data_IF_777658115778
#
_entry.id   IF_777658115778
#
_cell.length_a   1.000
_cell.length_b   1.000
_cell.length_c   1.000
_cell.angle_alpha   90.00
_cell.angle_beta   90.00
_cell.angle_gamma   90.00
#
_symmetry.space_group_name_H-M   'P 1'
#
loop_
_entity.id
_entity.type
_entity.pdbx_description
1 polymer ?
#
# COMPACT_ATOMS: atom_id res chain seq x y z
N UNK A 1 41.01 -0.98 -29.30
CA UNK A 1 39.85 -0.76 -30.42
C UNK A 1 38.60 -0.59 -29.30
N UNK A 2 37.39 0.50 -28.98
CA UNK A 2 36.34 0.12 -28.38
C UNK A 2 35.33 -0.05 -28.84
N UNK A 3 34.84 -1.64 -28.33
CA UNK A 3 33.25 -2.32 -28.39
C UNK A 3 32.07 -1.60 -28.92
N UNK A 4 31.79 -1.76 -29.86
CA UNK A 4 30.05 -1.27 -30.04
C UNK A 4 29.40 -1.83 -29.77
N UNK A 5 28.43 -0.60 -28.40
CA UNK A 5 27.39 -0.88 -27.85
C UNK A 5 26.16 -2.25 -28.77
N UNK A 6 25.88 -3.59 -28.11
CA UNK A 6 25.09 -4.10 -28.85
C UNK A 6 23.25 -3.62 -28.79
N UNK A 7 22.80 -2.71 -27.81
CA UNK A 7 21.59 -2.34 -27.33
C UNK A 7 21.36 -1.72 -28.90
N UNK A 8 20.04 -1.78 -28.93
CA UNK A 8 19.16 -0.94 -30.12
C UNK A 8 18.97 0.59 -30.17
N UNK A 9 19.33 1.08 -31.40
CA UNK A 9 19.93 2.74 -31.18
C UNK A 9 20.62 3.10 -30.11
N UNK A 10 21.37 2.57 -29.40
CA UNK A 10 22.67 2.62 -28.93
C UNK A 10 23.93 3.08 -30.23
N UNK A 11 23.85 4.48 -29.76
CA UNK A 11 25.50 4.69 -30.55
C UNK A 11 26.28 4.79 -30.18
N UNK A 12 27.18 3.91 -28.99
CA UNK A 12 28.03 4.31 -27.78
C UNK A 12 29.32 3.36 -29.06
N UNK A 13 30.63 3.65 -29.01
CA UNK A 13 31.68 3.09 -30.16
C UNK A 13 31.57 3.33 -31.20
N UNK A 14 30.72 3.36 -31.93
CA UNK A 14 30.55 4.12 -33.34
C UNK A 14 31.35 5.08 -33.85
N UNK A 15 31.95 5.51 -35.19
CA UNK A 15 32.63 6.81 -35.39
C UNK A 15 32.11 7.94 -35.06
N UNK A 16 30.69 8.11 -34.97
CA UNK A 16 30.08 9.63 -34.19
C UNK A 16 29.79 9.74 -32.84
N UNK A 17 29.60 8.01 -32.27
CA UNK A 17 29.61 8.37 -31.10
C UNK A 17 30.15 8.53 -29.71
N UNK A 18 29.94 8.36 -28.97
CA UNK A 18 30.46 8.34 -27.37
C UNK A 18 31.62 7.54 -27.57
N UNK A 19 32.63 7.05 -26.85
CA UNK A 19 33.67 6.30 -26.02
C UNK A 19 33.26 6.66 -24.40
N UNK A 20 32.59 5.47 -24.78
CA UNK A 20 32.37 4.97 -23.22
C UNK A 20 32.61 3.47 -23.04
N UNK A 21 32.73 3.34 -21.68
CA UNK A 21 32.95 1.82 -21.01
C UNK A 21 31.71 0.83 -21.61
N UNK A 22 32.40 -0.10 -21.68
CA UNK A 22 31.76 -1.33 -22.35
C UNK A 22 32.25 -2.27 -21.32
N UNK A 23 30.60 -3.26 -21.50
CA UNK A 23 31.10 -4.69 -20.92
C UNK A 23 30.77 -5.79 -21.79
N UNK A 24 31.34 -6.81 -21.81
CA UNK A 24 31.33 -8.35 -22.20
C UNK A 24 29.70 -8.88 -21.63
N UNK A 25 29.23 -9.69 -22.30
CA UNK A 25 28.18 -10.57 -22.07
C UNK A 25 28.77 -11.74 -21.27
N UNK A 26 28.39 -12.49 -19.83
CA UNK A 26 29.11 -12.99 -18.71
C UNK A 26 29.09 -14.20 -19.10
N UNK A 27 29.96 -15.41 -18.76
CA UNK A 27 29.90 -16.53 -18.75
C UNK A 27 28.88 -17.09 -18.15
N UNK A 28 28.08 -16.88 -17.28
CA UNK A 28 27.30 -17.32 -16.26
C UNK A 28 25.47 -17.57 -17.16
N UNK A 29 25.46 -18.61 -17.86
CA UNK A 29 24.37 -19.19 -18.38
C UNK A 29 23.05 -17.88 -17.83
N UNK A 30 22.87 -18.12 -16.68
CA UNK A 30 21.30 -17.33 -16.24
C UNK A 30 21.26 -15.72 -16.45
N UNK A 31 23.25 -15.04 -16.37
CA UNK A 31 23.11 -13.89 -16.17
C UNK A 31 23.26 -13.43 -17.78
N UNK A 32 23.69 -14.44 -18.62
CA UNK A 32 23.95 -14.08 -19.99
C UNK A 32 22.68 -14.23 -20.33
N UNK A 33 21.69 -15.14 -20.27
CA UNK A 33 20.49 -14.64 -21.25
C UNK A 33 19.59 -13.92 -20.52
N UNK A 34 19.57 -12.93 -19.64
CA UNK A 34 19.06 -12.15 -18.66
C UNK A 34 19.59 -10.46 -19.89
N UNK A 35 20.94 -10.73 -20.04
CA UNK A 35 21.19 -9.73 -21.21
C UNK A 35 21.13 -9.60 -22.28
N UNK A 36 20.78 -11.35 -22.96
CA UNK A 36 19.95 -11.34 -24.48
C UNK A 36 19.11 -11.06 -24.23
N UNK A 37 17.78 -11.21 -23.48
CA UNK A 37 16.33 -10.15 -23.26
C UNK A 37 16.36 -9.21 -23.55
N UNK A 38 17.04 -8.43 -22.41
CA UNK A 38 17.24 -6.75 -22.59
C UNK A 38 17.49 -6.75 -23.91
N UNK A 39 18.70 -6.75 -24.99
CA UNK A 39 18.52 -6.84 -25.94
C UNK A 39 18.00 -6.74 -27.07
N UNK A 40 16.78 -8.16 -26.87
CA UNK A 40 15.55 -8.23 -27.70
C UNK A 40 15.54 -8.31 -29.49
N UNK A 41 16.72 -8.71 -29.49
CA UNK A 41 16.96 -8.91 -30.96
C UNK A 41 16.44 -10.40 -31.51
N UNK A 42 15.80 -10.34 -32.48
CA UNK A 42 15.21 -11.71 -33.38
C UNK A 42 16.36 -11.99 -34.01
N UNK A 43 16.55 -13.44 -33.89
CA UNK A 43 17.54 -14.30 -34.40
C UNK A 43 18.79 -14.09 -33.98
N UNK A 44 19.16 -13.28 -32.83
CA UNK A 44 20.86 -12.80 -32.66
C UNK A 44 21.10 -13.43 -31.43
N UNK A 45 21.96 -13.67 -31.14
CA UNK A 45 22.75 -14.22 -30.38
C UNK A 45 24.12 -13.96 -29.88
N UNK A 46 24.66 -13.36 -28.98
CA UNK A 46 25.85 -12.69 -28.79
C UNK A 46 27.15 -13.57 -28.78
N UNK A 47 28.15 -12.84 -29.93
CA UNK A 47 29.25 -13.23 -29.77
C UNK A 47 30.35 -12.76 -28.86
N UNK A 48 31.81 -13.21 -28.72
CA UNK A 48 32.56 -13.05 -27.95
C UNK A 48 32.89 -11.08 -27.99
N UNK A 49 32.82 -10.85 -29.13
CA UNK A 49 32.67 -9.06 -29.41
C UNK A 49 31.74 -8.47 -29.05
N UNK A 50 30.45 -9.28 -28.57
CA UNK A 50 28.98 -8.28 -28.32
C UNK A 50 29.24 -7.92 -27.09
N UNK A 51 29.18 -6.66 -26.85
CA UNK A 51 29.23 -5.60 -25.45
C UNK A 51 28.21 -4.40 -25.06
N UNK A 52 27.96 -4.26 -24.30
CA UNK A 52 26.81 -2.91 -23.91
C UNK A 52 27.31 -2.42 -22.80
N UNK A 53 27.08 -0.97 -23.14
CA UNK A 53 27.98 0.39 -22.41
C UNK A 53 27.30 0.49 -21.02
N UNK A 54 28.03 1.46 -20.38
CA UNK A 54 27.69 1.71 -18.37
C UNK A 54 26.54 2.31 -18.91
N UNK A 55 26.11 2.89 -19.83
CA UNK A 55 24.65 4.14 -19.72
C UNK A 55 23.14 2.91 -19.87
N UNK A 56 22.99 1.49 -19.90
CA UNK A 56 22.31 0.86 -19.84
C UNK A 56 22.62 -0.02 -18.34
N UNK A 57 23.34 0.13 -17.29
CA UNK A 57 23.41 -0.34 -16.19
C UNK A 57 23.03 0.62 -15.30
N UNK A 58 22.52 0.40 -13.70
CA UNK A 58 22.49 1.31 -12.96
C UNK A 58 23.60 1.39 -12.13
N UNK A 59 23.70 2.47 -11.51
CA UNK A 59 24.91 2.96 -10.96
C UNK A 59 25.37 2.13 -9.67
N UNK A 60 24.50 1.54 -9.30
CA UNK A 60 24.81 0.19 -8.09
C UNK A 60 25.92 -0.68 -8.36
N UNK A 61 25.98 -1.35 -9.58
CA UNK A 61 26.15 -2.20 -9.97
C UNK A 61 27.41 -1.87 -10.52
N UNK A 62 28.43 -0.66 -10.36
CA UNK A 62 29.13 0.00 -11.32
C UNK A 62 30.51 0.57 -10.07
N UNK A 63 31.71 -0.09 -10.15
CA UNK A 63 32.88 0.75 -9.57
C UNK A 63 33.36 1.64 -10.53
N UNK A 64 33.89 2.65 -9.86
CA UNK A 64 34.14 3.77 -10.62
C UNK A 64 35.56 3.93 -10.62
N UNK A 65 36.88 3.68 -11.24
CA UNK A 65 38.01 4.04 -10.68
C UNK A 65 38.86 4.69 -12.21
N UNK A 66 39.87 4.52 -12.36
CA UNK A 66 40.86 4.32 -13.75
C UNK A 66 40.19 3.92 -14.33
N UNK A 67 39.81 2.39 -14.23
CA UNK A 67 38.73 2.21 -15.42
C UNK A 67 37.41 1.84 -15.10
N UNK A 68 36.44 1.77 -15.16
CA UNK A 68 35.06 1.05 -14.70
C UNK A 68 35.05 -0.13 -14.79
N UNK A 69 34.99 -1.21 -13.78
CA UNK A 69 34.15 -2.28 -13.33
C UNK A 69 32.91 -2.19 -12.97
N UNK A 70 32.50 -4.18 -13.33
CA UNK A 70 30.91 -4.43 -13.08
C UNK A 70 31.46 -5.00 -11.63
N UNK A 71 30.67 -4.62 -10.76
CA UNK A 71 30.51 -5.68 -9.43
C UNK A 71 29.72 -6.91 -9.76
N UNK A 72 29.91 -8.17 -10.44
CA UNK A 72 29.51 -9.44 -10.38
C UNK A 72 28.53 -9.90 -9.55
N UNK A 73 29.27 -9.86 -8.06
CA UNK A 73 28.64 -10.40 -7.26
C UNK A 73 27.61 -10.08 -6.71
N UNK A 74 26.65 -8.76 -7.85
CA UNK A 74 25.24 -8.32 -7.22
C UNK A 74 24.63 -9.23 -8.48
N UNK A 75 24.98 -10.08 -9.55
CA UNK A 75 24.22 -10.20 -10.73
C UNK A 75 23.62 -9.01 -11.70
N UNK A 76 24.93 -8.11 -12.42
CA UNK A 76 24.65 -7.02 -12.77
C UNK A 76 23.38 -7.39 -13.90
N UNK A 77 22.48 -6.56 -14.27
CA UNK A 77 21.79 -6.65 -15.51
C UNK A 77 21.33 -5.39 -16.03
N UNK A 78 21.03 -5.49 -17.65
CA UNK A 78 20.85 -3.99 -17.77
C UNK A 78 19.46 -4.01 -17.76
N UNK A 79 19.29 -2.78 -17.58
CA UNK A 79 17.47 -2.05 -17.37
C UNK A 79 17.33 -1.14 -17.97
N UNK A 80 18.05 0.13 -18.38
CA UNK A 80 18.07 1.29 -19.04
C UNK A 80 17.70 1.58 -20.78
N UNK A 81 16.77 1.49 -21.40
CA UNK A 81 16.45 1.70 -22.70
C UNK A 81 17.23 3.35 -22.92
N UNK A 82 17.74 3.15 -23.97
CA UNK A 82 18.03 5.21 -24.39
C UNK A 82 16.42 4.79 -25.21
N UNK A 83 15.51 5.24 -24.25
CA UNK A 83 14.28 5.52 -25.22
C UNK A 83 14.12 6.67 -25.76
N UNK A 84 14.66 6.97 -27.17
CA UNK A 84 13.30 7.86 -28.12
C UNK A 84 12.27 7.02 -28.11
N UNK A 85 11.42 7.66 -27.01
CA UNK A 85 10.00 7.49 -26.99
C UNK A 85 9.19 6.50 -28.40
N UNK A 86 9.07 5.27 -27.99
CA UNK A 86 8.75 4.48 -28.44
C UNK A 86 7.41 5.04 -29.69
N UNK A 87 7.67 4.91 -30.78
CA UNK A 87 6.66 5.45 -31.68
C UNK A 87 5.53 4.64 -31.61
N UNK A 88 4.44 5.16 -30.89
CA UNK A 88 3.23 4.33 -30.50
C UNK A 88 3.19 3.21 -31.77
N UNK A 89 3.02 2.19 -31.33
CA UNK A 89 3.44 0.98 -32.43
C UNK A 89 3.00 1.03 -34.07
N UNK A 90 3.22 1.30 -34.87
CA UNK A 90 2.51 1.27 -36.41
C UNK A 90 1.53 -0.30 -36.65
N UNK A 91 1.72 -1.12 -35.78
CA UNK A 91 1.31 -2.42 -36.03
C UNK A 91 0.06 -1.88 -36.07
N UNK A 92 -0.87 -1.93 -37.30
CA UNK A 92 -2.45 -2.45 -37.25
C UNK A 92 -2.49 -3.47 -36.28
N UNK A 93 -3.29 -3.08 -35.05
CA UNK A 93 -3.42 -3.58 -33.93
C UNK A 93 -5.21 -3.74 -34.63
N UNK A 94 -5.40 -5.59 -34.47
CA UNK A 94 -6.50 -5.58 -35.26
C UNK A 94 -8.13 -5.03 -34.43
N UNK A 95 -8.48 -4.37 -35.06
CA UNK A 95 -9.99 -3.99 -34.26
C UNK A 95 -10.54 -4.96 -34.24
N UNK A 96 -10.14 -5.90 -32.60
CA UNK A 96 -11.27 -6.62 -32.34
C UNK A 96 -12.85 -5.80 -31.65
N UNK A 97 -13.61 -6.20 -31.52
CA UNK A 97 -15.16 -5.76 -31.43
C UNK A 97 -14.66 -5.36 -29.92
N UNK A 98 -14.96 -4.05 -28.91
CA UNK A 98 -14.40 -3.96 -27.33
C UNK A 98 -15.46 -5.12 -27.10
N UNK A 99 -15.10 -5.80 -25.89
CA UNK A 99 -15.95 -6.19 -24.83
C UNK A 99 -16.97 -5.46 -24.25
N UNK A 100 -18.35 -5.56 -24.62
CA UNK A 100 -19.15 -4.50 -24.10
C UNK A 100 -19.51 -4.75 -22.74
N UNK A 101 -18.91 -3.33 -22.00
CA UNK A 101 -19.42 -2.69 -20.54
C UNK A 101 -19.87 -3.82 -19.68
N UNK A 102 -19.32 -4.72 -18.95
CA UNK A 102 -19.96 -5.62 -17.96
C UNK A 102 -21.44 -4.67 -17.38
N UNK A 103 -22.64 -5.06 -17.41
CA UNK A 103 -23.28 -4.13 -16.69
C UNK A 103 -23.09 -4.33 -15.43
N UNK A 104 -22.94 -3.06 -14.88
CA UNK A 104 -22.47 -3.05 -13.08
C UNK A 104 -24.03 -2.90 -12.64
N UNK A 105 -24.56 -3.77 -11.80
CA UNK A 105 -25.78 -3.85 -10.95
C UNK A 105 -25.69 -2.45 -9.81
N UNK A 106 -25.75 -1.15 -10.12
CA UNK A 106 -25.97 -0.07 -8.65
C UNK A 106 -26.87 -0.72 -7.98
N UNK A 107 -26.28 -1.55 -6.48
CA UNK A 107 -26.88 -1.80 -5.57
C UNK A 107 -28.13 -0.37 -5.08
N UNK A 108 -29.26 -0.79 -4.45
CA UNK A 108 -29.94 0.19 -3.59
C UNK A 108 -29.25 1.30 -3.03
N UNK A 109 -29.68 2.35 -3.09
CA UNK A 109 -29.04 3.72 -2.11
C UNK A 109 -29.59 3.18 -0.50
N UNK A 110 -28.26 3.16 0.32
CA UNK A 110 -28.17 2.65 1.83
C UNK A 110 -28.05 3.66 2.48
N UNK A 111 -28.18 4.67 2.05
CA UNK A 111 -27.66 5.61 2.87
C UNK A 111 -27.99 6.18 3.87
N UNK A 112 -29.52 5.84 3.99
CA UNK A 112 -30.30 6.27 4.65
C UNK A 112 -30.83 5.28 5.61
N UNK A 113 -30.40 4.11 5.15
CA UNK A 113 -30.41 2.85 6.15
C UNK A 113 -28.75 3.10 7.16
N UNK A 114 -27.66 3.49 6.38
CA UNK A 114 -26.32 3.82 7.39
C UNK A 114 -26.65 5.02 8.37
N UNK A 115 -27.34 5.99 8.38
CA UNK A 115 -27.67 6.96 9.03
C UNK A 115 -28.48 6.47 10.32
N UNK A 116 -29.38 5.53 10.21
CA UNK A 116 -30.19 5.10 10.96
C UNK A 116 -29.81 3.74 12.04
N UNK A 117 -28.76 3.12 11.47
CA UNK A 117 -28.29 1.80 12.05
C UNK A 117 -27.66 1.79 13.67
N UNK A 118 -26.93 3.10 13.76
CA UNK A 118 -26.24 3.38 15.08
C UNK A 118 -27.22 4.25 15.84
N UNK A 119 -28.50 5.16 15.36
CA UNK A 119 -28.74 6.24 15.58
C UNK A 119 -29.64 5.80 16.87
N UNK A 120 -29.24 5.94 18.23
CA UNK A 120 -29.69 6.17 19.51
C UNK A 120 -30.89 6.80 19.95
N UNK A 121 -32.26 6.80 19.79
CA UNK A 121 -33.48 8.27 19.93
C UNK A 121 -33.82 8.14 21.40
N UNK A 122 -33.81 7.40 22.51
CA UNK A 122 -34.04 7.58 23.25
C UNK A 122 -33.25 6.43 24.42
N UNK A 123 -33.25 6.46 25.91
CA UNK A 123 -32.64 5.51 27.02
C UNK A 123 -33.45 4.01 26.88
N UNK A 124 -34.72 3.93 26.71
CA UNK A 124 -35.29 2.52 26.05
C UNK A 124 -34.52 2.07 25.51
N UNK A 125 -33.99 2.87 24.49
CA UNK A 125 -33.50 1.56 23.08
C UNK A 125 -32.44 1.19 23.94
N UNK A 126 -31.92 1.35 24.59
CA UNK A 126 -30.51 0.93 25.53
C UNK A 126 -30.98 -0.67 26.21
N UNK A 127 -30.31 -1.87 25.65
CA UNK A 127 -30.86 -2.98 26.54
C UNK A 127 -30.09 -3.94 26.56
N UNK A 128 -29.63 -4.99 27.33
CA UNK A 128 -28.70 -5.72 27.97
C UNK A 128 -27.68 -6.16 26.57
N UNK A 129 -28.39 -6.23 25.40
CA UNK A 129 -28.24 -6.57 24.18
C UNK A 129 -26.52 -5.69 23.61
N UNK A 130 -26.63 -4.42 24.21
CA UNK A 130 -25.90 -3.14 23.71
C UNK A 130 -24.36 -3.39 24.79
N UNK A 131 -24.53 -4.47 26.04
CA UNK A 131 -23.34 -4.14 26.70
C UNK A 131 -22.21 -4.81 26.18
N UNK A 132 -20.61 -4.22 26.36
CA UNK A 132 -19.95 -4.69 26.33
C UNK A 132 -19.83 -5.73 27.01
N UNK A 133 -18.40 -7.02 26.40
CA UNK A 133 -18.50 -7.82 26.45
C UNK A 133 -17.66 -7.60 27.97
N UNK A 134 -18.15 -8.12 29.06
CA UNK A 134 -17.39 -8.25 30.09
C UNK A 134 -17.65 -6.68 31.36
N UNK A 135 -19.04 -6.46 31.26
CA UNK A 135 -19.33 -5.27 31.37
C UNK A 135 -21.27 -5.80 31.94
N UNK A 136 -21.76 -5.36 33.29
CA UNK A 136 -22.83 -5.87 33.89
C UNK A 136 -23.85 -4.18 33.43
N UNK A 137 -25.07 -4.52 32.84
CA UNK A 137 -25.93 -3.25 32.56
C UNK A 137 -26.83 -3.17 34.01
N UNK A 138 -27.25 -2.29 34.11
CA UNK A 138 -28.50 -1.86 35.42
C UNK A 138 -29.04 -0.16 34.85
N UNK A 139 -30.17 -0.46 34.64
CA UNK A 139 -31.56 0.47 34.20
C UNK A 139 -31.63 1.40 35.37
N UNK A 140 -31.44 2.22 35.42
CA UNK A 140 -32.21 3.31 36.39
C UNK A 140 -33.45 4.05 35.98
N UNK A 141 -34.25 5.29 37.03
CA UNK A 141 -35.19 5.94 36.48
C UNK A 141 -35.03 6.64 35.21
N UNK A 142 -33.73 7.04 35.49
CA UNK A 142 -33.09 8.55 34.49
C UNK A 142 -32.16 8.00 33.97
N UNK A 143 -31.26 6.95 34.18
CA UNK A 143 -30.39 6.78 33.19
C UNK A 143 -29.56 5.19 33.33
N UNK A 144 -28.89 4.92 32.51
CA UNK A 144 -28.33 3.21 31.94
C UNK A 144 -27.30 3.21 32.93
N UNK A 145 -26.64 2.86 33.49
CA UNK A 145 -25.14 1.99 33.41
C UNK A 145 -25.15 0.80 33.13
N UNK A 146 -23.66 1.10 32.42
CA UNK A 146 -22.44 -0.25 31.93
C UNK A 146 -21.05 -0.11 32.93
N UNK A 147 -21.21 -0.96 33.59
CA UNK A 147 -20.19 -0.65 34.70
C UNK A 147 -19.75 -2.18 34.53
N UNK A 148 -17.95 -2.18 35.07
CA UNK A 148 -17.09 -3.48 35.18
C UNK A 148 -16.84 -3.50 36.83
N UNK A 149 -16.84 -4.41 37.83
CA UNK A 149 -16.40 -4.42 39.30
C UNK A 149 -15.32 -5.58 38.72
N UNK A 150 -14.15 -4.61 39.89
CA UNK A 150 -12.99 -5.01 40.36
C UNK A 150 -12.78 -5.65 41.93
N UNK A 151 -12.84 -6.87 42.45
CA UNK A 151 -12.42 -7.19 43.38
C UNK A 151 -11.02 -6.61 44.25
N UNK A 152 -10.71 -6.01 44.93
CA UNK A 152 -9.72 -6.02 45.74
C UNK A 152 -9.03 -7.14 46.58
N UNK A 153 -8.42 -8.06 46.23
CA UNK A 153 -7.64 -9.36 46.61
C UNK A 153 -7.51 -9.47 48.08
N UNK A 154 -6.89 -8.32 48.96
CA UNK A 154 -6.84 -7.78 50.19
C UNK A 154 -8.22 -7.68 50.81
N UNK A 155 -9.08 -7.20 50.47
CA UNK A 155 -10.41 -6.16 51.02
C UNK A 155 -11.78 -7.40 50.80
N UNK A 156 -11.56 -7.85 49.54
CA UNK A 156 -12.77 -7.96 48.92
C UNK A 156 -13.85 -7.20 48.41
N UNK A 157 -13.39 -5.81 48.75
CA UNK A 157 -14.53 -4.67 48.24
C UNK A 157 -14.59 -4.53 47.05
N UNK A 158 -15.94 -4.89 46.44
CA UNK A 158 -16.06 -4.33 45.14
C UNK A 158 -16.08 -2.74 44.44
N UNK A 159 -14.85 -1.98 43.79
CA UNK A 159 -14.81 -1.02 43.22
C UNK A 159 -14.75 -1.28 41.51
N UNK A 160 -16.10 -0.03 41.12
CA UNK A 160 -15.87 0.15 39.60
C UNK A 160 -14.71 0.52 39.50
N UNK A 161 -14.26 -0.33 38.27
CA UNK A 161 -12.77 -0.54 37.56
C UNK A 161 -13.25 0.62 36.18
N UNK A 162 -14.80 -0.08 35.46
CA UNK A 162 -15.05 0.83 34.49
C UNK A 162 -16.62 1.36 34.45
N UNK A 163 -16.89 2.52 33.58
CA UNK A 163 -18.51 2.24 33.71
C UNK A 163 -18.54 3.61 33.01
N UNK A 164 -19.48 3.27 31.82
CA UNK A 164 -20.38 3.92 30.53
C UNK A 164 -21.67 4.25 31.68
N UNK A 165 -22.25 5.71 31.77
CA UNK A 165 -23.16 6.11 32.50
C UNK A 165 -23.97 6.63 31.33
N UNK A 166 -25.05 6.78 30.72
CA UNK A 166 -25.75 7.40 30.19
C UNK A 166 -27.15 7.75 30.56
N UNK A 167 -27.24 9.32 30.34
CA UNK A 167 -28.36 10.20 31.22
C UNK A 167 -29.80 10.07 29.94
N UNK A 168 -30.82 10.33 30.97
CA UNK A 168 -32.18 10.50 30.25
C UNK A 168 -31.94 11.23 29.15
N UNK A 169 -31.14 12.35 29.08
CA UNK A 169 -30.77 13.31 27.97
C UNK A 169 -29.88 12.95 26.66
N UNK A 170 -29.19 11.90 26.61
CA UNK A 170 -28.69 10.86 26.17
C UNK A 170 -26.99 11.13 26.59
N UNK A 171 -26.80 12.16 27.33
CA UNK A 171 -25.03 12.24 28.02
C UNK A 171 -24.60 11.65 28.22
N UNK A 172 -23.50 11.02 27.65
CA UNK A 172 -22.64 9.79 28.15
C UNK A 172 -21.73 10.41 29.37
N UNK A 173 -21.54 9.88 30.42
CA UNK A 173 -20.19 9.59 31.09
C UNK A 173 -19.57 8.86 31.34
N UNK A 174 -17.89 8.98 31.31
CA UNK A 174 -17.01 7.75 31.43
C UNK A 174 -16.29 8.06 32.53
N UNK A 175 -16.08 6.80 33.44
CA UNK A 175 -15.05 6.12 34.07
C UNK A 175 -14.41 5.01 34.38
N UNK A 176 -12.88 5.65 34.95
CA UNK A 176 -11.92 4.42 34.49
C UNK A 176 -10.79 4.84 36.44
N UNK A 177 -11.13 3.33 36.72
CA UNK A 177 -10.87 3.30 38.06
C UNK A 177 -11.30 4.17 39.18
N UNK A 178 -12.51 4.50 39.15
CA UNK A 178 -12.89 5.85 40.01
C UNK A 178 -13.05 7.03 39.52
N UNK A 179 -11.91 7.29 38.07
CA UNK A 179 -11.86 8.41 38.17
C UNK A 179 -12.87 9.40 37.18
N UNK A 180 -13.33 10.29 36.55
CA UNK A 180 -14.08 10.39 35.47
C UNK A 180 -13.18 10.50 34.42
N UNK A 181 -13.36 10.54 33.16
CA UNK A 181 -12.62 10.66 31.84
C UNK A 181 -13.27 11.74 31.06
N UNK A 182 -12.64 12.61 30.69
CA UNK A 182 -12.85 13.63 29.71
C UNK A 182 -13.20 12.94 28.15
N UNK A 183 -14.85 13.39 27.45
CA UNK A 183 -15.13 12.99 26.31
C UNK A 183 -14.10 13.67 25.57
N UNK A 184 -13.27 13.22 24.44
CA UNK A 184 -13.01 13.89 23.53
C UNK A 184 -14.09 14.76 22.35
N UNK A 185 -13.46 16.04 21.69
CA UNK A 185 -14.64 16.77 21.12
C UNK A 185 -15.02 16.34 20.08
N UNK A 186 -14.94 15.25 19.42
CA UNK A 186 -15.59 14.93 18.34
C UNK A 186 -16.16 13.83 18.63
N UNK A 187 -16.50 13.81 19.73
CA UNK A 187 -17.79 13.05 20.84
C UNK A 187 -19.09 13.62 21.82
N UNK A 188 -18.85 15.30 21.17
CA UNK A 188 -19.28 16.10 21.35
C UNK A 188 -21.16 15.66 20.83
N UNK A 189 -21.54 15.33 22.32
CA UNK A 189 -23.48 15.55 21.48
C UNK A 189 -23.67 16.94 21.30
N UNK A 190 -23.86 16.95 20.31
CA UNK A 190 -24.37 17.92 19.35
C UNK A 190 -25.82 18.24 20.12
N UNK A 191 -25.93 18.87 20.69
CA UNK A 191 -27.42 19.61 21.49
C UNK A 191 -27.60 20.70 20.32
N UNK A 192 -29.11 19.77 19.81
CA UNK A 192 -29.64 20.29 18.35
C UNK A 192 -30.60 21.54 19.36
N UNK A 193 -29.96 22.42 19.73
CA UNK A 193 -30.69 23.79 20.10
C UNK A 193 -31.69 23.65 18.81
N UNK A 194 -33.09 23.29 18.84
CA UNK A 194 -34.06 23.45 18.24
C UNK A 194 -34.62 25.10 18.20
#
# INVERSE_FOLDING_TARGET
MVNQCVVTNCKTGYSTGPKKSTFHFPEESSLRERWIYFVNRKDWLPSKYSAICIDHFEDKFIKYGKRCTMKWDLQPVPTIHTDKKSSSSTLRVPKLPRKEPTLRYLGKDEFSDFQNIDKIISLNSLKEQHCPPGFTFKKLHDSVVFYKLCFDEISGIPTVFESITVNKDLNVSLSYKGYHIFLPEWFAVVIIVN
#
